data_IF_331071928254
#
_entry.id   IF_331071928254
#
_cell.length_a   1.000
_cell.length_b   1.000
_cell.length_c   1.000
_cell.angle_alpha   90.00
_cell.angle_beta   90.00
_cell.angle_gamma   90.00
#
_symmetry.space_group_name_H-M   'P 1'
#
loop_
_entity.id
_entity.type
_entity.pdbx_description
1 polymer ?
#
# COMPACT_ATOMS: atom_id res chain seq x y z
N UNK A 1 20.42 9.33 5.09
CA UNK A 1 18.91 8.59 4.95
C UNK A 1 18.12 9.22 4.53
N UNK A 2 17.32 9.02 3.54
CA UNK A 2 16.00 9.66 3.99
C UNK A 2 14.90 9.45 5.01
N UNK A 3 14.44 10.49 5.24
CA UNK A 3 13.60 10.12 6.84
C UNK A 3 12.21 9.57 6.56
N UNK A 4 11.86 8.79 7.04
CA UNK A 4 10.47 7.73 6.93
C UNK A 4 9.76 8.95 6.73
N UNK A 5 9.17 9.07 5.20
CA UNK A 5 8.08 10.21 5.39
C UNK A 5 6.65 9.80 5.55
N UNK A 6 6.29 10.72 6.49
CA UNK A 6 5.03 10.04 7.42
C UNK A 6 4.24 10.31 6.39
N UNK A 7 3.68 8.61 5.50
CA UNK A 7 3.04 8.24 4.89
C UNK A 7 0.99 8.26 6.17
N UNK A 8 0.30 9.46 5.80
CA UNK A 8 -0.77 9.30 6.53
C UNK A 8 -1.64 8.60 5.46
N UNK A 9 -1.67 8.89 4.22
CA UNK A 9 -2.81 8.30 3.29
C UNK A 9 -2.08 7.56 2.45
N UNK A 10 -3.03 6.54 1.84
CA UNK A 10 -2.07 5.89 0.68
C UNK A 10 -3.55 7.05 -0.92
N UNK A 11 -2.50 6.42 -2.29
CA UNK A 11 -3.62 7.19 -3.28
C UNK A 11 -3.47 5.67 -3.92
N UNK A 12 -4.82 5.87 -5.08
CA UNK A 12 -4.74 5.10 -6.00
C UNK A 12 -3.53 4.62 -7.07
N UNK A 13 -3.00 3.72 -7.50
CA UNK A 13 -1.89 3.93 -8.14
C UNK A 13 -0.60 4.55 -7.60
N UNK A 14 -0.69 4.44 -6.35
CA UNK A 14 0.64 4.39 -5.59
C UNK A 14 1.50 3.06 -5.82
N UNK A 15 2.57 3.00 -6.01
CA UNK A 15 3.20 1.40 -6.25
C UNK A 15 4.43 1.17 -5.00
N UNK A 16 4.79 0.12 -4.48
CA UNK A 16 5.68 -0.09 -3.27
C UNK A 16 6.55 -1.48 -3.82
N UNK A 17 7.45 -1.43 -3.43
CA UNK A 17 8.24 -2.66 -3.54
C UNK A 17 8.76 -3.36 -1.97
N UNK A 18 8.17 -4.04 -1.94
CA UNK A 18 8.67 -5.05 -0.38
C UNK A 18 9.78 -5.56 -0.45
N UNK A 19 10.48 -6.61 1.41
CA UNK A 19 11.65 -6.60 1.01
C UNK A 19 11.99 -8.31 0.30
N UNK A 20 11.10 -8.61 -0.15
CA UNK A 20 11.53 -9.87 -0.98
C UNK A 20 11.89 -9.25 -3.07
N UNK A 21 11.52 -8.25 -3.11
CA UNK A 21 11.58 -7.26 -4.31
C UNK A 21 10.40 -7.37 -4.80
N UNK A 22 9.41 -7.54 -4.39
CA UNK A 22 8.05 -8.08 -5.25
C UNK A 22 7.30 -6.47 -5.70
N UNK A 23 6.58 -5.89 -6.40
CA UNK A 23 6.54 -4.82 -6.55
C UNK A 23 4.74 -5.14 -6.46
N UNK A 24 4.24 -3.76 -5.89
CA UNK A 24 2.90 -3.93 -5.51
C UNK A 24 2.35 -3.20 -5.93
N UNK A 25 0.95 -2.48 -6.56
CA UNK A 25 0.03 -1.25 -6.90
C UNK A 25 -1.24 -1.35 -6.04
N UNK A 26 -1.44 -0.28 -5.20
CA UNK A 26 -2.90 0.29 -4.77
C UNK A 26 -3.85 0.52 -6.00
N UNK A 27 -4.27 -0.31 -6.30
CA UNK A 27 -6.03 -0.49 -7.05
C UNK A 27 -6.41 0.49 -7.07
N UNK A 28 -7.09 0.27 -5.52
CA UNK A 28 -8.25 1.24 -5.23
C UNK A 28 -8.49 1.08 -3.70
N UNK A 29 -9.22 1.97 -3.14
CA UNK A 29 -9.54 2.39 -1.73
C UNK A 29 -11.29 2.86 -1.64
N UNK A 30 -11.25 2.12 -0.67
CA UNK A 30 -12.98 1.56 -0.63
C UNK A 30 -13.24 2.20 1.24
N UNK A 31 -14.04 3.10 1.09
CA UNK A 31 -14.81 3.28 2.62
C UNK A 31 -15.52 1.80 3.25
N UNK A 32 -14.94 1.66 4.61
CA UNK A 32 -15.68 0.14 4.90
C UNK A 32 -17.15 0.75 5.64
N UNK A 33 -17.27 1.75 6.08
CA UNK A 33 -18.78 2.36 6.47
C UNK A 33 -18.38 2.86 7.71
N UNK A 34 -17.41 2.81 8.62
CA UNK A 34 -16.67 3.01 9.96
C UNK A 34 -16.46 4.47 9.69
N UNK A 35 -16.46 5.50 10.09
CA UNK A 35 -15.59 6.85 10.13
C UNK A 35 -13.79 6.07 10.17
N UNK A 36 -13.25 6.91 9.17
CA UNK A 36 -11.81 6.92 9.18
C UNK A 36 -11.32 5.07 8.88
N UNK A 37 -11.90 4.22 8.54
CA UNK A 37 -11.87 2.99 7.69
C UNK A 37 -11.65 2.67 6.76
N UNK A 38 -10.46 2.44 6.38
CA UNK A 38 -10.63 2.25 4.34
C UNK A 38 -10.07 1.11 4.35
N UNK A 39 -10.64 0.40 3.03
CA UNK A 39 -10.07 -0.81 2.58
C UNK A 39 -9.73 -0.76 1.40
N UNK A 40 -8.77 -1.37 0.65
CA UNK A 40 -7.67 -1.13 -0.16
C UNK A 40 -7.48 -2.51 -1.11
N UNK A 41 -7.41 -2.31 -2.15
CA UNK A 41 -7.21 -3.59 -3.40
C UNK A 41 -5.49 -3.54 -3.86
N UNK A 42 -4.87 -4.18 -3.47
CA UNK A 42 -3.64 -3.88 -3.61
C UNK A 42 -3.42 -5.60 -4.85
N UNK A 43 -2.24 -5.01 -5.76
CA UNK A 43 -2.04 -6.13 -6.79
C UNK A 43 -0.49 -6.09 -6.60
N UNK A 44 0.29 -7.81 -7.26
CA UNK A 44 1.29 -7.83 -7.25
C UNK A 44 1.58 -7.74 -8.56
N UNK A 45 2.69 -7.16 -8.65
CA UNK A 45 3.30 -6.75 -10.49
C UNK A 45 3.08 -8.29 -11.19
N UNK A 46 2.39 -8.79 -12.64
CA UNK A 46 2.65 -9.97 -12.61
C UNK A 46 1.70 -10.98 -12.18
N UNK A 47 0.94 -11.12 -11.45
CA UNK A 47 -0.53 -11.48 -10.89
C UNK A 47 -1.51 -11.04 -11.64
N UNK A 48 -2.73 -11.52 -11.39
CA UNK A 48 -4.10 -11.26 -12.43
C UNK A 48 -5.15 -11.02 -11.16
N UNK A 49 -5.09 -11.52 -10.13
CA UNK A 49 -5.76 -10.84 -9.26
C UNK A 49 -5.66 -10.29 -7.87
N UNK A 50 -5.99 -8.72 -7.57
CA UNK A 50 -5.91 -7.95 -6.46
C UNK A 50 -6.61 -9.03 -5.07
N UNK A 51 -5.54 -8.33 -3.97
CA UNK A 51 -6.19 -8.56 -2.57
C UNK A 51 -6.45 -7.16 -1.79
N UNK A 52 -7.70 -8.23 -1.12
CA UNK A 52 -8.18 -6.79 -0.49
C UNK A 52 -7.36 -7.03 0.96
N UNK A 53 -7.42 -6.20 1.30
CA UNK A 53 -6.70 -5.22 2.85
C UNK A 53 -7.19 -4.42 3.70
N UNK A 54 -6.83 -4.37 4.76
CA UNK A 54 -7.58 -2.83 5.65
C UNK A 54 -5.90 -1.93 5.36
N UNK A 55 -6.43 -0.18 4.74
CA UNK A 55 -5.55 0.39 4.72
C UNK A 55 -4.38 0.84 5.56
N UNK A 56 -4.61 0.61 6.78
CA UNK A 56 -4.08 0.77 8.04
C UNK A 56 -3.12 -0.78 7.92
N UNK A 57 -2.94 -1.92 7.26
CA UNK A 57 -1.73 -2.76 7.28
C UNK A 57 -1.12 -2.46 6.51
N UNK A 58 -1.13 -1.83 5.57
CA UNK A 58 -0.27 -1.40 4.41
C UNK A 58 0.64 0.18 4.92
N UNK A 59 -0.03 0.87 5.28
CA UNK A 59 0.54 2.47 5.71
C UNK A 59 1.49 1.69 6.74
N UNK A 60 1.41 0.62 7.77
CA UNK A 60 2.23 0.11 8.89
C UNK A 60 3.45 -0.31 8.38
N UNK A 61 2.73 -1.53 7.35
CA UNK A 61 4.00 -2.15 6.62
C UNK A 61 5.09 -1.20 6.03
N UNK A 62 4.80 0.38 5.92
CA UNK A 62 5.38 1.16 5.11
C UNK A 62 6.30 1.66 6.02
N UNK A 63 5.83 2.45 7.12
CA UNK A 63 6.29 2.56 8.04
C UNK A 63 7.20 2.20 9.07
N UNK A 64 7.45 0.77 8.91
CA UNK A 64 8.14 -0.25 9.80
C UNK A 64 9.13 -0.66 8.47
N UNK A 65 9.02 -0.22 7.28
CA UNK A 65 10.59 -0.29 5.87
C UNK A 65 10.24 -1.70 5.73
N UNK A 66 8.84 -2.69 5.82
CA UNK A 66 9.18 -3.77 5.12
C UNK A 66 8.14 -3.25 3.91
N UNK A 67 7.91 -2.04 3.45
CA UNK A 67 7.64 -1.49 1.95
C UNK A 67 8.45 -0.46 1.66
N UNK A 68 8.47 -0.13 0.54
CA UNK A 68 9.23 1.05 0.03
C UNK A 68 8.14 1.62 -0.67
N UNK A 69 8.14 3.56 -0.83
CA UNK A 69 7.56 3.51 -2.08
C UNK A 69 8.39 4.03 -3.93
N UNK A 70 7.68 3.02 -4.59
CA UNK A 70 8.49 2.61 -5.94
C UNK A 70 8.06 3.22 -6.97
N UNK A 71 8.68 4.46 -6.90
CA UNK A 71 8.38 5.49 -8.28
C UNK A 71 9.16 4.86 -9.50
N UNK A 72 7.26 4.15 -10.87
CA UNK A 72 8.58 4.37 -11.80
C UNK A 72 8.71 5.31 -12.66
#
# INVERSE_FOLDING_TARGET
MPKSNEIRELKPYDWYKDAKGRVWCVVRIWPTGKPEECTIDILELGKQNPINQPESLLINLIRNGHFQKYSR
#
